data_IF_482479045939
#
_entry.id   IF_482479045939
#
_cell.length_a   1.000
_cell.length_b   1.000
_cell.length_c   1.000
_cell.angle_alpha   90.00
_cell.angle_beta   90.00
_cell.angle_gamma   90.00
#
_symmetry.space_group_name_H-M   'P 1'
#
loop_
_entity.id
_entity.type
_entity.pdbx_description
1 polymer ?
#
# COMPACT_ATOMS: atom_id res chain seq x y z
N UNK A 1 -10.59 1.70 4.20
CA UNK A 1 -10.33 0.86 5.60
C UNK A 1 -10.39 1.92 7.07
N UNK A 2 -10.52 0.94 7.94
CA UNK A 2 -10.70 1.58 8.81
C UNK A 2 -9.36 1.34 9.87
N UNK A 3 -8.43 1.78 10.40
CA UNK A 3 -7.30 1.69 11.48
C UNK A 3 -7.66 1.79 12.53
N UNK A 4 -7.83 0.73 14.12
CA UNK A 4 -8.02 1.31 15.33
C UNK A 4 -6.59 1.22 15.87
N UNK A 5 -6.49 2.00 16.69
CA UNK A 5 -5.73 1.48 18.05
C UNK A 5 -4.53 2.01 17.78
N UNK A 6 -3.82 3.01 17.26
CA UNK A 6 -2.15 2.98 16.86
C UNK A 6 -1.69 2.53 15.95
N UNK A 7 -2.72 1.57 15.30
CA UNK A 7 -2.14 0.93 14.16
C UNK A 7 -1.88 1.43 12.89
N UNK A 8 -2.52 2.55 12.62
CA UNK A 8 -2.02 3.91 11.68
C UNK A 8 -0.67 4.21 11.71
N UNK A 9 -0.37 4.56 13.31
CA UNK A 9 1.06 4.67 13.64
C UNK A 9 1.65 3.97 12.79
N UNK A 10 2.04 2.55 13.68
CA UNK A 10 2.36 1.32 13.15
C UNK A 10 2.64 1.48 11.57
N UNK A 11 1.58 1.39 10.88
CA UNK A 11 1.83 1.61 9.21
C UNK A 11 2.40 2.31 9.04
N UNK A 12 2.40 3.20 9.01
CA UNK A 12 3.31 4.39 8.72
C UNK A 12 4.89 4.38 8.85
N UNK A 13 5.04 3.70 9.85
CA UNK A 13 6.28 3.09 10.35
C UNK A 13 6.89 2.44 9.19
N UNK A 14 6.17 1.44 8.79
CA UNK A 14 6.32 0.42 7.37
C UNK A 14 6.46 1.18 6.06
N UNK A 15 6.18 2.65 5.74
CA UNK A 15 6.53 2.71 4.80
C UNK A 15 7.99 3.79 4.45
N UNK A 16 8.09 4.37 3.17
CA UNK A 16 9.70 4.64 3.22
C UNK A 16 10.07 6.35 3.83
N UNK A 17 8.13 6.85 4.00
CA UNK A 17 7.88 8.49 4.32
C UNK A 17 7.80 8.42 5.54
N UNK A 18 8.03 7.62 6.58
CA UNK A 18 7.99 7.63 8.15
C UNK A 18 8.54 9.01 8.45
N UNK A 19 9.84 9.08 8.25
CA UNK A 19 10.80 9.89 8.64
C UNK A 19 10.74 11.76 8.23
N UNK A 20 10.01 11.79 7.11
CA UNK A 20 9.16 12.63 6.72
C UNK A 20 7.92 13.13 7.51
N UNK A 21 7.36 12.59 7.60
CA UNK A 21 6.04 12.75 8.91
C UNK A 21 6.10 13.83 9.80
N UNK A 22 5.14 14.82 10.01
CA UNK A 22 5.64 15.56 11.16
C UNK A 22 5.11 15.56 12.50
N UNK A 23 5.93 15.86 13.56
CA UNK A 23 5.60 15.98 15.29
C UNK A 23 4.03 15.48 14.84
N UNK A 24 3.14 16.48 14.75
CA UNK A 24 1.54 16.36 14.45
C UNK A 24 1.36 15.30 13.69
N UNK A 25 0.98 14.92 12.90
CA UNK A 25 0.90 13.71 12.42
C UNK A 25 1.47 12.74 12.99
N UNK A 26 2.35 12.79 13.67
CA UNK A 26 2.49 11.29 14.39
C UNK A 26 1.82 11.01 15.70
N UNK A 27 1.57 12.17 16.48
CA UNK A 27 0.94 12.31 17.64
C UNK A 27 -0.66 11.87 17.21
N UNK A 28 -1.12 12.52 16.26
CA UNK A 28 -2.56 12.78 15.85
C UNK A 28 -3.01 10.56 15.43
N UNK A 29 -1.99 10.04 14.57
CA UNK A 29 -1.98 9.29 14.60
C UNK A 29 -1.77 7.92 15.67
N UNK A 30 -0.94 8.07 16.94
CA UNK A 30 -1.05 7.67 18.02
C UNK A 30 -1.85 7.77 18.91
N UNK A 31 -2.95 9.05 19.29
CA UNK A 31 -4.18 9.25 19.73
C UNK A 31 -5.30 8.94 19.27
N UNK A 32 -5.41 8.91 17.61
CA UNK A 32 -6.79 8.15 17.04
C UNK A 32 -7.11 6.80 17.85
N UNK A 33 -8.06 6.90 17.71
CA UNK A 33 -8.89 5.46 18.00
C UNK A 33 -9.76 4.38 16.79
N UNK A 34 -9.55 5.65 15.65
CA UNK A 34 -9.97 4.89 14.34
C UNK A 34 -9.74 6.39 12.89
N UNK A 35 -8.55 5.42 12.31
CA UNK A 35 -8.09 6.50 11.67
C UNK A 35 -8.63 6.02 10.18
N UNK A 36 -9.32 6.39 9.58
CA UNK A 36 -9.93 6.22 8.43
C UNK A 36 -8.72 6.60 7.04
N UNK A 37 -8.55 5.52 6.07
CA UNK A 37 -7.46 5.64 5.00
C UNK A 37 -8.09 4.81 3.98
N UNK A 38 -7.58 4.58 2.94
CA UNK A 38 -7.72 4.29 1.22
C UNK A 38 -6.54 3.59 1.16
N UNK A 39 -6.24 2.46 0.38
CA UNK A 39 -5.68 1.14 -0.15
C UNK A 39 -5.80 1.01 -1.45
N UNK A 40 -5.24 1.65 -1.97
CA UNK A 40 -5.09 1.71 -3.79
C UNK A 40 -4.00 0.67 -4.04
N UNK A 41 -4.74 -0.06 -4.95
CA UNK A 41 -4.02 -1.53 -5.68
C UNK A 41 -4.00 -1.59 -6.82
N UNK A 42 -2.68 -1.49 -7.61
CA UNK A 42 -2.98 -1.68 -9.32
C UNK A 42 -2.47 -3.31 -9.69
N UNK A 43 -3.81 -4.42 -9.99
CA UNK A 43 -2.90 -5.44 -10.52
C UNK A 43 -2.94 -5.32 -11.91
N UNK A 44 -2.01 -5.97 -12.44
CA UNK A 44 -1.60 -5.97 -13.62
C UNK A 44 -1.45 -7.80 -14.23
N UNK A 45 -2.04 -8.60 -14.55
CA UNK A 45 -1.81 -10.28 -14.89
C UNK A 45 -1.14 -9.86 -16.69
N UNK A 46 -0.02 -11.24 -16.73
CA UNK A 46 0.57 -10.98 -17.78
C UNK A 46 0.49 -12.49 -18.34
N UNK A 47 0.13 -12.53 -19.59
CA UNK A 47 0.22 -13.80 -20.07
C UNK A 47 1.56 -14.31 -21.09
N UNK A 48 2.57 -15.54 -20.96
CA UNK A 48 3.40 -15.67 -21.97
C UNK A 48 2.76 -15.69 -23.15
N UNK A 49 3.30 -15.40 -24.20
CA UNK A 49 2.37 -15.73 -25.26
C UNK A 49 3.05 -16.66 -25.80
N UNK A 50 2.62 -17.89 -25.91
CA UNK A 50 3.27 -19.26 -26.81
C UNK A 50 3.56 -19.13 -28.29
N UNK A 51 4.72 -18.75 -28.56
CA UNK A 51 5.05 -18.70 -29.95
C UNK A 51 4.49 -19.88 -30.39
N UNK A 52 3.40 -19.91 -31.70
CA UNK A 52 3.14 -21.21 -32.42
C UNK A 52 4.05 -20.80 -33.83
N UNK A 53 4.73 -21.75 -33.93
CA UNK A 53 6.15 -21.51 -34.99
C UNK A 53 5.15 -22.68 -36.39
N UNK A 54 4.63 -22.03 -37.09
CA UNK A 54 3.55 -22.28 -38.11
C UNK A 54 4.90 -22.36 -39.35
N UNK A 55 5.67 -23.60 -39.81
CA UNK A 55 6.15 -24.22 -41.31
C UNK A 55 5.18 -24.34 -41.87
N UNK A 56 5.21 -23.42 -42.76
CA UNK A 56 4.70 -23.65 -44.12
C UNK A 56 5.56 -24.50 -44.79
N UNK A 57 4.76 -25.48 -45.31
CA UNK A 57 5.36 -26.19 -46.63
C UNK A 57 5.20 -25.83 -47.89
#
# INVERSE_FOLDING_TARGET
>A
MALKDATAFDLLQMTPLAWKASDELREELKSTTLFKCEADFMLRVYRKKSVNVVNED
#
